data_IF_925772815188
#
_entry.id   IF_925772815188
#
_cell.length_a   1.000
_cell.length_b   1.000
_cell.length_c   1.000
_cell.angle_alpha   90.00
_cell.angle_beta   90.00
_cell.angle_gamma   90.00
#
_symmetry.space_group_name_H-M   'P 1'
#
loop_
_entity.id
_entity.type
_entity.pdbx_description
1 polymer ?
#
# COMPACT_ATOMS: atom_id res chain seq x y z
N UNK A 1 -25.52 21.05 5.30
CA UNK A 1 -24.36 20.33 6.38
C UNK A 1 -24.40 20.56 7.73
N UNK A 2 -25.35 19.91 8.64
CA UNK A 2 -25.99 20.61 9.61
C UNK A 2 -25.32 19.59 11.20
N UNK A 3 -24.18 18.95 10.94
CA UNK A 3 -23.49 18.48 11.99
C UNK A 3 -21.95 18.98 12.09
N UNK A 4 -21.24 18.81 13.11
CA UNK A 4 -20.20 18.94 13.36
C UNK A 4 -19.87 18.13 14.79
N UNK A 5 -18.69 17.16 14.34
CA UNK A 5 -17.96 16.38 15.46
C UNK A 5 -16.62 16.53 15.60
N UNK A 6 -16.68 17.74 16.72
CA UNK A 6 -15.44 18.16 16.90
C UNK A 6 -14.91 17.97 18.44
N UNK A 7 -13.60 16.97 17.69
CA UNK A 7 -13.17 16.00 19.02
C UNK A 7 -11.71 17.02 19.15
N UNK A 8 -11.83 17.47 20.13
CA UNK A 8 -10.80 18.68 20.75
C UNK A 8 -10.15 17.80 22.23
N UNK A 9 -8.62 17.98 22.31
CA UNK A 9 -8.03 17.22 23.70
C UNK A 9 -6.75 17.41 23.97
N UNK A 10 -5.99 17.74 24.83
CA UNK A 10 -4.36 17.68 25.60
C UNK A 10 -3.76 16.67 25.84
N UNK A 11 -5.19 15.54 26.26
CA UNK A 11 -4.52 14.47 26.71
C UNK A 11 -4.14 13.13 26.02
N UNK A 12 -4.92 12.86 25.00
CA UNK A 12 -5.39 12.03 24.46
C UNK A 12 -4.07 11.79 23.30
N UNK A 13 -3.77 10.47 24.05
CA UNK A 13 -2.35 9.60 22.87
C UNK A 13 -3.12 9.01 22.09
N UNK A 14 -4.09 7.92 21.97
CA UNK A 14 -4.71 7.49 21.01
C UNK A 14 -6.35 7.62 20.97
N UNK A 15 -6.62 7.12 19.36
CA UNK A 15 -7.57 7.73 19.14
C UNK A 15 -8.52 6.42 18.17
N UNK A 16 -9.59 5.47 18.16
CA UNK A 16 -9.74 4.94 17.24
C UNK A 16 -11.66 5.63 17.12
N UNK A 17 -11.94 6.53 15.50
CA UNK A 17 -13.18 6.56 15.35
C UNK A 17 -13.73 6.19 14.26
N UNK A 18 -14.52 5.65 14.26
CA UNK A 18 -15.96 5.14 13.33
C UNK A 18 -16.66 6.25 13.12
N UNK A 19 -16.82 6.47 11.81
CA UNK A 19 -17.96 7.37 11.12
C UNK A 19 -18.85 6.48 9.53
N UNK A 20 -19.65 5.68 10.29
CA UNK A 20 -20.14 5.06 9.38
C UNK A 20 -21.02 5.52 8.15
N UNK A 21 -22.15 6.52 8.62
CA UNK A 21 -23.28 7.36 7.75
C UNK A 21 -23.28 8.56 7.91
N UNK A 22 -23.64 9.42 7.02
CA UNK A 22 -24.30 10.73 7.16
C UNK A 22 -23.24 11.75 6.68
N UNK A 23 -23.33 13.09 6.24
CA UNK A 23 -22.10 13.40 6.14
C UNK A 23 -22.83 15.20 7.44
N UNK A 24 -21.48 15.24 7.54
CA UNK A 24 -21.15 16.54 8.57
C UNK A 24 -19.67 16.74 8.65
N UNK A 25 -19.30 17.53 9.06
CA UNK A 25 -18.17 18.00 9.35
C UNK A 25 -17.53 17.34 10.79
N UNK A 26 -16.06 16.45 10.24
CA UNK A 26 -15.69 15.61 11.56
C UNK A 26 -13.99 17.07 11.70
N UNK A 27 -14.24 17.03 12.99
CA UNK A 27 -12.61 18.08 13.06
C UNK A 27 -11.58 17.67 14.63
N UNK A 28 -10.52 17.15 14.25
CA UNK A 28 -9.71 16.48 15.10
C UNK A 28 -8.68 17.35 15.42
N UNK A 29 -8.78 18.13 16.43
CA UNK A 29 -7.75 19.12 17.14
C UNK A 29 -6.98 18.44 18.91
N UNK A 30 -6.18 17.60 18.38
CA UNK A 30 -5.33 16.55 18.81
C UNK A 30 -3.90 16.67 19.08
N UNK A 31 -3.35 17.42 19.69
CA UNK A 31 -1.59 17.66 19.51
C UNK A 31 -1.00 16.80 20.30
N UNK A 32 -1.05 16.17 21.23
CA UNK A 32 -0.06 14.79 22.11
C UNK A 32 -0.90 13.49 21.25
N UNK A 33 -1.65 13.59 20.62
CA UNK A 33 -1.97 11.69 19.77
C UNK A 33 -1.02 11.62 19.25
N UNK A 34 -0.62 10.39 19.55
CA UNK A 34 0.68 9.00 18.68
C UNK A 34 0.08 7.97 17.65
N UNK A 35 -1.66 8.12 17.99
CA UNK A 35 -2.36 7.12 17.36
C UNK A 35 -3.42 7.17 16.86
N UNK A 36 -3.86 7.40 15.57
CA UNK A 36 -5.29 7.53 14.94
C UNK A 36 -5.44 6.54 13.94
N UNK A 37 -6.75 5.98 14.43
CA UNK A 37 -7.45 5.22 13.43
C UNK A 37 -8.41 5.67 13.37
N UNK A 38 -8.79 5.77 12.04
CA UNK A 38 -9.74 6.99 11.32
C UNK A 38 -10.62 5.60 10.50
N UNK A 39 -12.00 5.13 10.65
CA UNK A 39 -13.08 4.49 9.72
C UNK A 39 -13.77 5.50 9.07
N UNK A 40 -14.28 5.64 8.11
CA UNK A 40 -15.05 6.66 7.35
C UNK A 40 -16.00 5.97 6.30
N UNK A 41 -17.04 5.54 6.24
CA UNK A 41 -17.81 5.59 5.26
C UNK A 41 -18.98 6.37 5.30
N UNK A 42 -18.72 7.72 5.71
CA UNK A 42 -20.00 8.39 5.43
C UNK A 42 -19.43 9.77 4.33
N UNK A 43 -20.01 10.57 4.11
CA UNK A 43 -19.90 11.77 3.10
C UNK A 43 -19.62 13.22 3.87
N UNK A 44 -18.14 12.66 4.43
CA UNK A 44 -17.65 13.57 5.79
C UNK A 44 -16.57 14.40 4.94
N UNK A 45 -16.71 15.77 5.66
CA UNK A 45 -15.54 16.87 5.71
C UNK A 45 -15.18 16.37 6.83
N UNK A 46 -12.91 15.67 6.39
CA UNK A 46 -12.18 16.07 7.66
C UNK A 46 -11.59 17.36 7.68
N UNK A 47 -11.58 17.68 9.43
CA UNK A 47 -10.25 18.41 8.97
C UNK A 47 -9.22 17.47 10.52
N UNK A 48 -8.18 17.81 9.56
CA UNK A 48 -7.00 16.80 10.83
C UNK A 48 -5.98 18.05 11.29
N UNK A 49 -6.15 17.89 12.92
CA UNK A 49 -5.30 19.02 13.08
C UNK A 49 -4.00 17.93 14.58
N UNK A 50 -3.40 17.07 13.85
CA UNK A 50 -3.19 15.76 14.79
C UNK A 50 -1.54 15.77 14.25
N UNK A 51 -0.61 17.13 15.06
CA UNK A 51 0.90 17.21 14.07
C UNK A 51 2.09 15.77 14.98
N UNK A 52 1.40 15.39 16.08
CA UNK A 52 2.29 14.41 16.79
C UNK A 52 2.04 13.18 16.72
N UNK A 53 1.16 13.00 15.56
CA UNK A 53 0.67 11.43 15.24
C UNK A 53 1.61 10.54 14.82
N UNK A 54 2.02 9.51 15.14
CA UNK A 54 3.02 8.66 14.78
C UNK A 54 2.69 7.05 14.01
N UNK A 55 1.28 7.04 13.93
CA UNK A 55 0.76 5.52 13.27
C UNK A 55 -1.00 6.40 12.95
N UNK A 56 -1.23 5.97 11.82
CA UNK A 56 -2.63 7.00 11.33
C UNK A 56 -2.79 5.73 10.36
N UNK A 57 -3.90 5.36 10.62
CA UNK A 57 -4.87 4.38 9.85
C UNK A 57 -6.13 5.00 9.26
N UNK A 58 -6.35 4.76 8.26
CA UNK A 58 -7.77 5.38 7.48
C UNK A 58 -7.95 4.11 6.84
N UNK A 59 -9.38 4.04 6.94
CA UNK A 59 -10.36 2.37 5.90
C UNK A 59 -11.73 3.11 5.99
N UNK A 60 -11.89 3.01 4.22
CA UNK A 60 -13.51 3.32 4.22
C UNK A 60 -13.85 4.53 3.15
N UNK A 61 -14.71 4.98 2.55
CA UNK A 61 -14.58 5.90 1.66
C UNK A 61 -14.16 6.74 1.91
N UNK A 62 -12.98 7.48 0.50
CA UNK A 62 -12.50 8.84 0.68
C UNK A 62 -13.52 9.95 0.47
N UNK A 63 -12.87 10.45 1.80
CA UNK A 63 -13.86 11.94 2.31
C UNK A 63 -12.94 13.13 2.15
N UNK A 64 -13.88 14.06 2.08
CA UNK A 64 -12.54 15.34 2.04
C UNK A 64 -11.40 15.77 2.88
N UNK A 65 -10.70 15.23 3.24
CA UNK A 65 -9.99 15.14 4.31
C UNK A 65 -8.83 17.00 3.53
N UNK A 66 -9.13 17.37 4.92
CA UNK A 66 -7.60 18.71 4.44
C UNK A 66 -6.56 18.33 6.58
N UNK A 67 -5.53 18.52 6.26
CA UNK A 67 -4.77 18.66 6.81
C UNK A 67 -4.34 20.06 7.63
N UNK A 68 -4.73 20.37 8.43
CA UNK A 68 -4.52 21.70 8.67
C UNK A 68 -3.08 22.14 9.12
N UNK A 69 -2.63 21.10 9.96
CA UNK A 69 -0.79 21.45 9.98
C UNK A 69 -0.28 19.94 9.12
N UNK A 70 1.38 19.69 8.55
CA UNK A 70 1.83 18.63 8.41
C UNK A 70 1.95 17.84 9.63
N UNK A 71 1.73 15.83 9.00
CA UNK A 71 1.85 15.16 10.28
C UNK A 71 3.61 14.91 10.24
N UNK A 72 4.13 15.96 10.59
CA UNK A 72 5.83 15.81 10.62
C UNK A 72 6.13 14.75 11.53
N UNK A 73 5.49 14.24 12.49
CA UNK A 73 5.89 12.95 13.19
C UNK A 73 5.55 12.03 12.85
N UNK A 74 5.05 11.84 11.73
CA UNK A 74 4.53 10.59 10.90
C UNK A 74 5.77 9.04 10.64
N UNK A 75 5.31 8.50 11.78
CA UNK A 75 6.31 6.91 11.05
C UNK A 75 5.53 6.09 10.48
N UNK A 76 4.57 5.81 10.62
CA UNK A 76 3.58 4.57 9.43
C UNK A 76 2.37 5.31 9.04
N UNK A 77 1.65 5.20 7.98
CA UNK A 77 0.67 5.20 7.50
C UNK A 77 -0.13 3.94 6.82
N UNK A 78 -1.39 3.57 6.73
CA UNK A 78 -2.19 2.56 6.41
C UNK A 78 -3.12 3.30 5.59
N UNK A 79 -3.60 2.95 4.60
CA UNK A 79 -4.67 3.45 3.41
C UNK A 79 -5.17 2.28 2.82
N UNK A 80 -6.52 2.28 3.22
CA UNK A 80 -7.44 1.61 3.20
C UNK A 80 -8.90 2.03 2.22
N UNK A 81 -8.70 2.87 1.08
CA UNK A 81 -9.73 3.49 0.40
C UNK A 81 -10.50 2.32 -0.67
N UNK A 82 -12.03 2.28 -0.10
CA UNK A 82 -13.06 1.76 -0.87
C UNK A 82 -14.10 2.58 -1.66
N UNK A 83 -14.24 1.81 -2.87
CA UNK A 83 -15.64 2.49 -3.60
C UNK A 83 -16.56 2.25 -2.82
N UNK A 84 -17.86 3.32 -2.92
CA UNK A 84 -19.04 2.40 -2.45
C UNK A 84 -19.97 2.22 -3.61
N UNK A 85 -20.49 0.82 -3.63
CA UNK A 85 -21.29 0.30 -4.98
C UNK A 85 -22.08 0.96 -5.06
N UNK A 86 -22.85 1.76 -4.65
CA UNK A 86 -24.20 2.21 -4.52
C UNK A 86 -23.92 3.69 -5.48
N UNK A 87 -22.90 4.37 -5.62
CA UNK A 87 -22.49 5.38 -6.30
C UNK A 87 -21.33 5.55 -7.47
N UNK A 88 -21.46 3.94 -8.15
CA UNK A 88 -20.38 3.88 -9.61
C UNK A 88 -20.38 4.70 -10.09
N UNK A 89 -20.52 6.10 -10.46
CA UNK A 89 -20.85 6.68 -11.89
C UNK A 89 -19.41 7.33 -12.16
N UNK A 90 -19.06 7.63 -13.43
CA UNK A 90 -17.87 8.52 -14.04
C UNK A 90 -17.31 9.50 -12.84
N UNK A 91 -18.21 10.53 -12.76
CA UNK A 91 -18.24 11.96 -11.82
C UNK A 91 -17.86 11.71 -10.18
N UNK A 92 -18.68 10.44 -10.00
CA UNK A 92 -18.43 9.77 -8.49
C UNK A 92 -16.69 9.03 -7.98
N UNK A 93 -16.71 8.33 -9.09
CA UNK A 93 -15.10 7.99 -9.61
C UNK A 93 -14.11 8.90 -9.04
N UNK A 94 -14.40 9.91 -10.56
CA UNK A 94 -13.28 10.92 -10.26
C UNK A 94 -13.19 12.08 -9.23
N UNK A 95 -14.11 12.35 -8.36
CA UNK A 95 -14.60 12.98 -6.84
C UNK A 95 -13.44 12.13 -6.06
N UNK A 96 -13.76 11.04 -5.41
CA UNK A 96 -13.51 10.18 -5.30
C UNK A 96 -11.89 9.74 -5.11
N UNK A 97 -11.67 9.78 -6.15
CA UNK A 97 -10.28 9.37 -6.77
C UNK A 97 -9.03 10.49 -6.40
N UNK A 98 -10.10 12.08 -6.59
CA UNK A 98 -9.20 13.04 -6.42
C UNK A 98 -9.07 12.99 -4.52
N UNK A 99 -9.77 12.76 -3.81
CA UNK A 99 -10.34 12.97 -2.64
C UNK A 99 -9.13 11.62 -2.04
N UNK A 100 -8.95 10.41 -2.41
CA UNK A 100 -8.20 9.52 -2.45
C UNK A 100 -6.52 10.10 -2.54
N UNK A 101 -5.80 10.92 -3.47
CA UNK A 101 -4.85 11.74 -3.94
C UNK A 101 -4.97 12.95 -2.84
N UNK A 102 -5.44 13.59 -2.19
CA UNK A 102 -4.96 14.61 -1.43
C UNK A 102 -5.07 13.63 -0.32
N UNK A 103 -5.55 12.63 0.16
CA UNK A 103 -5.10 12.32 1.45
C UNK A 103 -3.72 11.31 0.98
N UNK A 104 -3.29 10.82 0.27
CA UNK A 104 -1.94 10.39 0.21
C UNK A 104 -1.09 11.61 -0.03
N UNK A 105 -1.05 12.47 -0.70
CA UNK A 105 -0.66 13.80 -0.65
C UNK A 105 -0.25 14.54 0.82
N UNK A 106 -1.03 14.34 1.51
CA UNK A 106 -0.99 14.93 2.77
C UNK A 106 0.21 14.02 3.97
N UNK A 107 0.60 13.02 3.36
CA UNK A 107 1.50 12.31 4.08
C UNK A 107 2.93 11.72 3.42
N UNK A 108 3.07 13.05 2.63
CA UNK A 108 4.37 13.00 2.10
C UNK A 108 5.98 12.59 3.79
N UNK A 109 5.49 13.43 4.64
CA UNK A 109 6.27 12.95 5.75
C UNK A 109 6.40 11.61 6.39
N UNK A 110 6.04 10.55 5.74
CA UNK A 110 6.10 8.94 6.58
C UNK A 110 7.09 8.44 6.16
N UNK A 111 7.35 7.77 7.00
CA UNK A 111 8.88 6.37 6.99
C UNK A 111 8.18 4.94 6.53
N UNK A 112 7.08 4.72 6.74
CA UNK A 112 6.33 3.50 6.36
C UNK A 112 5.05 3.80 5.74
N UNK A 113 4.42 3.31 4.40
CA UNK A 113 3.75 3.64 3.69
C UNK A 113 2.92 2.53 3.62
N UNK A 114 1.43 1.79 3.96
CA UNK A 114 0.83 0.64 3.44
C UNK A 114 -0.55 1.11 2.55
N UNK A 115 -0.68 0.88 1.63
CA UNK A 115 -1.89 1.36 0.44
C UNK A 115 -2.65 -0.53 -0.12
N UNK A 116 -3.70 -0.34 0.57
CA UNK A 116 -4.79 -1.63 0.23
C UNK A 116 -4.71 -1.26 -1.52
N UNK A 117 -5.63 -2.28 -2.40
CA UNK A 117 -5.51 -2.12 -3.33
C UNK A 117 -6.60 -1.42 -4.20
N UNK A 118 -7.72 -0.68 -3.67
CA UNK A 118 -8.92 -0.23 -3.72
C UNK A 118 -8.09 1.32 -3.90
N UNK A 119 -7.07 1.49 -2.56
CA UNK A 119 -6.27 2.87 -2.61
C UNK A 119 -5.38 3.14 -4.00
N UNK A 120 -4.37 2.20 -4.51
CA UNK A 120 -4.14 2.14 -5.44
C UNK A 120 -4.47 2.41 -7.07
N UNK A 121 -5.93 2.01 -7.15
CA UNK A 121 -6.86 2.30 -8.03
C UNK A 121 -7.49 4.12 -8.23
N UNK A 122 -7.37 4.43 -7.17
CA UNK A 122 -7.99 6.17 -6.86
C UNK A 122 -6.61 6.40 -7.06
N UNK A 123 -5.98 6.01 -6.90
CA UNK A 123 -4.10 6.96 -7.21
C UNK A 123 -3.95 7.10 -9.18
N UNK A 124 -4.15 6.08 -9.48
CA UNK A 124 -4.17 5.49 -10.67
C UNK A 124 -5.07 6.27 -11.63
N UNK A 125 -6.54 6.34 -11.01
CA UNK A 125 -7.49 7.06 -11.91
C UNK A 125 -7.76 8.50 -11.74
N UNK A 126 -6.78 9.57 -10.60
CA UNK A 126 -6.59 10.61 -10.52
C UNK A 126 -5.56 11.03 -11.69
N UNK A 127 -4.87 10.44 -12.61
CA UNK A 127 -3.95 10.75 -13.13
C UNK A 127 -3.24 11.86 -12.89
N UNK A 128 -2.96 12.28 -11.55
CA UNK A 128 -2.00 13.47 -11.11
C UNK A 128 -0.50 12.96 -10.54
N UNK A 129 0.90 13.35 -10.76
CA UNK A 129 1.98 12.91 -10.17
C UNK A 129 1.69 12.78 -8.65
N UNK A 130 1.99 12.24 -7.52
CA UNK A 130 2.24 12.28 -6.35
C UNK A 130 3.54 13.10 -5.63
N UNK A 131 3.72 14.01 -4.99
CA UNK A 131 4.98 14.47 -4.35
C UNK A 131 5.85 13.98 -4.28
N UNK A 132 7.15 14.03 -4.04
CA UNK A 132 8.03 13.18 -3.60
C UNK A 132 8.37 12.79 -1.95
N UNK A 133 8.34 11.50 -1.46
CA UNK A 133 8.27 11.65 -0.29
C UNK A 133 9.64 10.66 -0.10
N UNK A 134 10.41 11.87 -0.09
CA UNK A 134 11.72 11.71 0.65
C UNK A 134 12.52 10.89 1.63
N UNK A 135 11.22 10.86 2.83
CA UNK A 135 11.14 10.47 4.06
C UNK A 135 11.01 8.74 4.25
N UNK A 136 10.24 8.10 2.93
CA UNK A 136 9.48 7.27 2.70
C UNK A 136 11.01 5.58 2.72
N UNK A 137 10.36 5.09 3.38
CA UNK A 137 11.76 3.67 3.99
C UNK A 137 11.14 2.32 3.28
N UNK A 138 9.89 2.65 4.00
CA UNK A 138 9.17 0.81 3.02
C UNK A 138 7.96 1.62 2.46
N UNK A 139 7.94 0.67 1.58
CA UNK A 139 6.57 0.63 0.88
C UNK A 139 5.62 -0.88 0.80
N UNK A 140 4.10 -0.70 1.05
CA UNK A 140 3.64 -1.94 0.97
C UNK A 140 2.61 -1.98 0.22
N UNK A 141 2.50 -2.24 -0.85
CA UNK A 141 1.72 -2.76 -1.25
C UNK A 141 0.65 -3.77 -1.82
N UNK A 142 -0.23 -3.28 -1.16
CA UNK A 142 -1.27 -5.10 -1.18
C UNK A 142 -1.91 -4.86 -2.47
N UNK A 143 -2.25 -6.05 -3.10
CA UNK A 143 -2.77 -5.97 -4.82
C UNK A 143 -4.06 -7.15 -4.43
N UNK A 144 -4.25 -7.40 -3.58
CA UNK A 144 -5.70 -7.88 -3.41
C UNK A 144 -7.00 -6.94 -3.28
N UNK A 145 -7.93 -7.91 -3.91
CA UNK A 145 -9.17 -7.02 -3.92
C UNK A 145 -10.04 -8.11 -3.76
N UNK A 146 -11.38 -7.41 -3.13
CA UNK A 146 -12.65 -8.06 -3.17
C UNK A 146 -13.65 -7.45 -4.75
N UNK A 147 -14.01 -8.21 -5.53
CA UNK A 147 -14.78 -8.26 -6.35
C UNK A 147 -14.31 -8.46 -7.95
N UNK A 148 -14.83 -7.50 -8.89
CA UNK A 148 -14.26 -8.37 -10.45
C UNK A 148 -13.19 -7.14 -11.22
N UNK A 149 -13.13 -6.56 -10.28
CA UNK A 149 -11.88 -5.38 -10.79
C UNK A 149 -10.83 -5.69 -11.81
N UNK A 150 -10.40 -4.65 -12.33
CA UNK A 150 -8.92 -4.89 -13.43
C UNK A 150 -7.79 -5.14 -12.61
N UNK A 151 -7.45 -6.34 -11.87
CA UNK A 151 -5.95 -6.28 -11.39
C UNK A 151 -4.72 -5.64 -11.91
N UNK A 152 -4.51 -5.81 -13.26
CA UNK A 152 -4.02 -4.84 -13.93
C UNK A 152 -3.35 -3.56 -13.44
N UNK A 153 -4.34 -3.10 -13.37
CA UNK A 153 -4.52 -1.59 -12.73
C UNK A 153 -3.76 -1.19 -11.94
N UNK A 154 -3.50 -2.16 -10.56
CA UNK A 154 -2.88 -1.60 -9.99
C UNK A 154 -0.80 -1.76 -10.43
N UNK A 155 -0.53 -2.71 -11.60
CA UNK A 155 0.77 -2.85 -11.44
C UNK A 155 1.03 -1.84 -12.27
N UNK A 156 -0.07 -1.34 -13.07
CA UNK A 156 0.65 0.38 -13.72
C UNK A 156 0.80 1.16 -13.28
N UNK A 157 -0.20 1.88 -11.63
CA UNK A 157 0.44 2.69 -10.94
C UNK A 157 1.48 2.69 -9.73
N UNK A 158 2.36 1.05 -9.90
CA UNK A 158 3.30 0.94 -9.43
C UNK A 158 4.84 1.56 -9.49
N UNK A 159 5.28 1.69 -10.54
CA UNK A 159 6.24 2.72 -11.26
C UNK A 159 6.22 3.90 -10.85
N UNK A 160 5.04 4.66 -10.79
CA UNK A 160 4.95 5.93 -10.50
C UNK A 160 4.87 6.38 -8.77
N UNK A 161 4.50 5.21 -8.04
CA UNK A 161 4.84 5.04 -6.57
C UNK A 161 6.08 4.58 -6.21
N UNK A 162 6.61 4.67 -7.35
CA UNK A 162 8.72 3.96 -7.18
C UNK A 162 9.17 5.37 -7.09
N UNK A 163 8.66 5.85 -8.35
CA UNK A 163 8.99 7.05 -8.41
C UNK A 163 9.38 8.44 -7.82
N UNK A 164 8.29 8.38 -6.64
CA UNK A 164 7.98 9.36 -5.46
C UNK A 164 9.04 8.66 -4.43
N UNK A 165 9.48 7.72 -4.42
CA UNK A 165 10.11 6.99 -3.12
C UNK A 165 11.59 6.80 -3.61
N UNK A 166 12.19 8.05 -3.74
CA UNK A 166 14.17 7.94 -3.98
C UNK A 166 14.80 7.59 -2.95
N UNK A 167 14.25 7.25 -1.82
CA UNK A 167 14.90 6.44 -0.31
C UNK A 167 14.39 5.59 -0.02
N UNK A 168 13.36 5.01 -0.69
CA UNK A 168 12.92 3.05 -0.66
C UNK A 168 14.30 2.23 0.06
N UNK A 169 13.94 1.39 0.99
CA UNK A 169 14.57 0.36 1.12
C UNK A 169 13.77 -0.97 1.39
N UNK A 170 12.69 -0.84 1.61
CA UNK A 170 12.11 -1.97 2.00
C UNK A 170 10.76 -2.15 0.89
N UNK A 171 10.39 -2.98 0.07
CA UNK A 171 8.90 -3.39 -0.63
C UNK A 171 8.76 -4.41 0.12
N UNK A 172 7.49 -4.29 0.05
CA UNK A 172 5.87 -5.55 0.60
C UNK A 172 5.35 -5.84 -0.23
N UNK A 173 5.12 -6.27 -0.99
CA UNK A 173 4.11 -7.01 -0.97
C UNK A 173 2.89 -8.42 -0.19
N UNK A 174 2.27 -7.53 0.50
CA UNK A 174 1.03 -8.46 1.23
C UNK A 174 0.48 -10.12 0.37
N UNK A 175 0.20 -9.91 -0.78
CA UNK A 175 -0.28 -10.30 -1.94
C UNK A 175 -0.12 -10.45 -2.77
N UNK A 176 0.60 -10.85 -4.39
CA UNK A 176 0.60 -10.93 -5.29
C UNK A 176 -0.64 -11.51 -6.23
N UNK A 177 -1.22 -10.83 -6.93
CA UNK A 177 -2.45 -11.06 -7.71
C UNK A 177 -2.31 -11.02 -8.90
N UNK A 178 -2.46 -11.70 -9.64
CA UNK A 178 -2.25 -11.10 -11.79
C UNK A 178 -3.23 -12.37 -12.07
N UNK A 179 -4.71 -11.81 -12.51
CA UNK A 179 -5.46 -12.71 -12.83
C UNK A 179 -5.11 -12.91 -14.62
N UNK A 180 -5.22 -13.79 -14.75
CA UNK A 180 -4.90 -14.38 -16.51
C UNK A 180 -4.41 -13.51 -17.44
N UNK A 181 -2.94 -13.27 -17.93
CA UNK A 181 -2.35 -12.93 -19.03
C UNK A 181 -1.84 -14.29 -19.39
N UNK A 182 -1.81 -14.37 -20.68
CA UNK A 182 -0.98 -15.10 -21.41
C UNK A 182 0.85 -15.30 -20.84
N UNK A 183 1.56 -16.59 -20.68
CA UNK A 183 2.59 -16.97 -20.23
C UNK A 183 3.59 -16.03 -21.65
N UNK A 184 3.21 -15.43 -22.82
CA UNK A 184 4.40 -14.60 -23.04
C UNK A 184 4.89 -13.22 -22.71
N UNK A 185 3.37 -12.89 -21.71
CA UNK A 185 3.60 -11.41 -21.68
C UNK A 185 4.55 -10.87 -20.31
N UNK A 186 5.12 -12.03 -19.52
CA UNK A 186 5.42 -11.64 -18.33
C UNK A 186 6.90 -11.57 -18.21
N UNK A 187 8.26 -11.39 -19.42
CA UNK A 187 9.19 -11.61 -19.34
C UNK A 187 9.46 -9.78 -19.76
N UNK A 188 8.07 -8.86 -20.10
CA UNK A 188 8.36 -8.04 -20.37
C UNK A 188 7.66 -6.90 -19.49
N UNK A 189 6.71 -7.51 -18.81
CA UNK A 189 5.67 -7.16 -18.16
C UNK A 189 6.18 -6.61 -16.09
N UNK A 190 6.93 -6.99 -15.66
CA UNK A 190 8.01 -6.96 -14.34
C UNK A 190 8.90 -5.64 -14.58
N UNK A 191 9.92 -5.62 -15.81
CA UNK A 191 10.49 -4.81 -16.17
C UNK A 191 10.14 -3.13 -16.31
N UNK A 192 8.78 -3.31 -16.55
CA UNK A 192 7.82 -2.10 -17.24
C UNK A 192 7.34 -1.56 -15.48
N UNK A 193 6.99 -2.83 -14.79
CA UNK A 193 6.29 -2.33 -13.52
C UNK A 193 6.80 -2.24 -12.50
N UNK A 194 7.88 -2.73 -12.49
CA UNK A 194 9.40 -2.53 -11.49
C UNK A 194 10.84 -2.01 -12.15
N UNK A 195 11.06 -0.74 -12.21
CA UNK A 195 12.64 -0.82 -13.09
C UNK A 195 13.32 -1.37 -12.40
N UNK A 196 14.09 -2.10 -13.28
CA UNK A 196 15.32 -2.43 -12.47
C UNK A 196 16.77 -1.54 -11.83
N UNK A 197 16.51 0.04 -11.97
CA UNK A 197 17.07 0.69 -11.81
C UNK A 197 16.78 1.59 -10.66
N UNK A 198 15.23 0.59 -9.70
CA UNK A 198 14.89 1.11 -8.76
C UNK A 198 15.33 -0.32 -8.12
N UNK A 199 14.85 -1.32 -8.49
CA UNK A 199 15.24 -2.82 -7.32
C UNK A 199 16.91 -2.24 -7.21
N UNK A 200 17.58 -2.13 -7.59
CA UNK A 200 19.18 -2.47 -7.52
C UNK A 200 19.26 -1.62 -6.13
N UNK A 201 18.79 -0.57 -5.69
CA UNK A 201 18.81 0.41 -4.42
C UNK A 201 18.19 -0.65 -3.13
N UNK A 202 17.29 -1.34 -3.29
CA UNK A 202 16.66 -1.91 -2.05
C UNK A 202 17.14 -2.93 -1.51
N UNK A 203 17.37 -2.46 -0.05
CA UNK A 203 17.71 -3.61 0.92
C UNK A 203 16.72 -4.71 1.19
N UNK A 204 15.86 -5.12 1.33
CA UNK A 204 14.55 -6.23 1.39
C UNK A 204 13.98 -5.86 0.82
N UNK A 205 13.54 -7.25 0.55
CA UNK A 205 12.05 -7.52 -0.37
C UNK A 205 11.14 -8.26 0.78
N UNK A 206 9.89 -8.29 0.70
CA UNK A 206 8.76 -8.97 1.15
C UNK A 206 7.86 -9.40 0.18
N UNK A 207 7.45 -11.25 0.32
CA UNK A 207 5.99 -11.31 -0.52
C UNK A 207 5.45 -12.31 0.43
N UNK A 208 4.80 -11.67 1.40
CA UNK A 208 4.11 -12.71 2.52
C UNK A 208 3.01 -13.55 2.21
N UNK A 209 2.36 -13.54 1.13
CA UNK A 209 1.34 -14.61 0.74
C UNK A 209 1.59 -15.39 -0.21
N UNK A 210 2.32 -16.01 -0.49
CA UNK A 210 3.67 -16.72 -2.04
C UNK A 210 2.57 -17.87 -2.51
N UNK A 211 1.73 -18.19 -3.30
CA UNK A 211 0.76 -19.40 -3.65
C UNK A 211 1.40 -20.31 -4.52
N UNK A 212 2.97 -20.05 -4.91
CA UNK A 212 3.44 -20.81 -5.88
C UNK A 212 3.05 -20.52 -7.48
N UNK A 213 2.57 -19.86 -7.66
CA UNK A 213 1.62 -19.29 -9.18
C UNK A 213 3.21 -19.13 -9.92
N UNK A 214 3.07 -19.35 -10.96
CA UNK A 214 4.23 -19.07 -12.01
C UNK A 214 4.59 -17.58 -12.24
N UNK A 215 3.87 -17.02 -12.36
CA UNK A 215 4.50 -15.11 -12.04
C UNK A 215 4.82 -14.51 -11.09
N UNK A 216 4.48 -15.16 -10.41
CA UNK A 216 5.18 -15.00 -8.61
C UNK A 216 6.20 -15.69 -8.19
N UNK A 217 6.43 -16.64 -9.37
CA UNK A 217 7.91 -16.96 -9.46
C UNK A 217 9.09 -16.32 -10.08
N UNK A 218 8.14 -15.89 -11.48
CA UNK A 218 9.08 -15.20 -12.27
C UNK A 218 9.34 -13.30 -11.53
N UNK A 219 8.22 -13.28 -10.38
CA UNK A 219 8.34 -11.98 -10.63
C UNK A 219 10.18 -12.14 -8.54
N UNK A 220 10.14 -12.86 -8.07
CA UNK A 220 11.11 -12.99 -7.32
C UNK A 220 12.30 -13.56 -8.48
N UNK A 221 12.34 -14.38 -9.30
CA UNK A 221 13.54 -14.48 -9.79
C UNK A 221 13.98 -12.97 -10.52
N UNK A 222 13.04 -11.86 -10.98
CA UNK A 222 13.61 -10.91 -11.65
C UNK A 222 14.03 -9.80 -10.53
N UNK A 223 13.31 -9.77 -9.27
CA UNK A 223 13.34 -9.04 -8.08
C UNK A 223 15.12 -9.94 -7.43
N UNK A 224 15.64 -10.98 -7.55
CA UNK A 224 16.80 -11.49 -7.08
C UNK A 224 17.60 -11.10 -8.38
N UNK A 225 17.54 -11.24 -9.50
CA UNK A 225 18.56 -10.81 -10.62
C UNK A 225 18.92 -9.43 -10.57
N UNK A 226 18.12 -8.48 -9.83
CA UNK A 226 17.86 -7.23 -10.28
C UNK A 226 18.82 -6.05 -9.12
N UNK A 227 18.39 -6.99 -7.69
CA UNK A 227 18.68 -6.80 -6.44
C UNK A 227 20.35 -6.40 -5.99
N UNK A 228 21.00 -5.46 -7.04
CA UNK A 228 22.88 -5.70 -6.48
C UNK A 228 22.88 -5.40 -5.09
N UNK A 229 22.03 -4.35 -4.49
CA UNK A 229 22.11 -4.35 -2.91
C UNK A 229 21.62 -4.77 -2.05
N UNK A 230 20.30 -5.78 -2.24
CA UNK A 230 19.31 -6.40 -1.39
C UNK A 230 20.72 -7.38 -0.66
N UNK A 231 19.23 -7.36 0.69
CA UNK A 231 20.53 -8.04 1.39
C UNK A 231 19.50 -9.16 2.18
N UNK A 232 18.03 -9.00 1.96
CA UNK A 232 17.55 -9.86 2.61
C UNK A 232 15.77 -10.02 1.63
N UNK A 233 15.48 -10.99 1.04
CA UNK A 233 14.53 -11.74 0.45
C UNK A 233 13.42 -12.58 1.50
N UNK A 234 12.29 -11.90 2.14
CA UNK A 234 11.54 -12.80 2.85
C UNK A 234 10.23 -13.29 1.76
N UNK A 235 9.69 -14.38 1.56
CA UNK A 235 8.99 -15.16 0.92
C UNK A 235 7.88 -16.32 2.29
N UNK A 236 6.76 -15.59 2.43
CA UNK A 236 6.02 -16.15 3.25
C UNK A 236 4.85 -17.19 2.46
N UNK A 237 5.47 -18.55 2.52
CA UNK A 237 4.86 -19.43 1.50
C UNK A 237 3.90 -19.92 2.63
N UNK A 238 2.85 -19.77 1.68
CA UNK A 238 1.39 -20.66 2.03
C UNK A 238 1.67 -22.06 1.96
N UNK A 239 1.04 -22.72 3.50
CA UNK A 239 0.93 -23.94 3.38
C UNK A 239 -0.20 -24.26 2.99
N UNK A 240 0.27 -25.75 2.30
CA UNK A 240 -0.64 -26.25 1.19
C UNK A 240 -0.70 -27.42 2.03
N UNK A 241 -1.52 -28.54 2.81
CA UNK A 241 -2.45 -29.36 3.49
C UNK A 241 -1.58 -30.93 2.48
N UNK A 242 -1.78 -30.56 0.98
CA UNK A 242 -1.11 -32.06 -0.03
C UNK A 242 -0.02 -31.43 -1.13
N UNK A 243 0.82 -30.44 -0.55
CA UNK A 243 1.81 -30.45 -1.45
C UNK A 243 3.29 -29.96 0.08
N UNK A 244 4.46 -30.50 -0.98
CA UNK A 244 5.95 -30.29 0.27
C UNK A 244 6.32 -28.76 -0.01
N UNK A 245 5.90 -27.49 0.37
CA UNK A 245 6.58 -26.64 0.52
C UNK A 245 8.27 -26.78 -0.38
N UNK A 246 8.89 -27.60 -0.10
CA UNK A 246 9.96 -28.12 -0.34
C UNK A 246 11.00 -27.51 -1.92
N UNK A 247 9.69 -27.71 -2.65
CA UNK A 247 9.77 -27.63 -4.16
C UNK A 247 9.56 -26.38 -4.41
N UNK A 248 8.85 -25.24 -3.92
CA UNK A 248 9.08 -24.11 -3.63
C UNK A 248 10.10 -23.32 -3.76
N UNK A 249 10.43 -23.74 -2.06
CA UNK A 249 11.48 -23.28 -0.97
C UNK A 249 12.77 -23.36 -2.61
N UNK A 250 13.20 -24.76 -2.67
CA UNK A 250 14.09 -25.20 -3.67
C UNK A 250 14.25 -24.76 -5.08
N UNK A 251 13.18 -24.16 -5.72
CA UNK A 251 13.34 -23.44 -7.10
C UNK A 251 13.48 -21.90 -6.50
N UNK A 252 12.90 -21.43 -5.62
CA UNK A 252 13.23 -20.03 -5.31
C UNK A 252 14.74 -19.94 -5.02
N UNK A 253 15.55 -20.88 -4.27
CA UNK A 253 16.73 -21.07 -3.94
C UNK A 253 18.05 -21.65 -5.08
N UNK A 254 17.45 -21.96 -6.23
CA UNK A 254 17.81 -22.33 -7.56
C UNK A 254 17.73 -20.88 -8.42
N UNK A 255 17.31 -19.84 -8.17
CA UNK A 255 17.71 -18.89 -8.91
C UNK A 255 18.61 -17.99 -8.67
N UNK A 256 19.18 -16.95 -9.87
CA UNK A 256 20.59 -16.82 -9.62
C UNK A 256 20.03 -15.16 -8.80
N UNK A 257 20.91 -15.29 -8.13
CA UNK A 257 21.01 -13.95 -7.12
C UNK A 257 22.03 -12.61 -7.57
N UNK A 258 21.63 -11.37 -7.55
CA UNK A 258 22.71 -10.19 -7.91
C UNK A 258 23.37 -10.15 -6.58
N UNK A 259 23.11 -10.01 -5.72
CA UNK A 259 23.47 -9.83 -4.39
C UNK A 259 24.08 -11.09 -4.12
N UNK A 260 25.11 -11.27 -3.98
CA UNK A 260 25.66 -12.48 -3.00
C UNK A 260 25.44 -12.39 -1.26
N UNK A 261 25.01 -11.69 -1.06
CA UNK A 261 24.71 -11.11 0.30
C UNK A 261 23.64 -11.02 0.91
N UNK A 262 22.33 -11.57 -0.08
CA UNK A 262 21.13 -11.21 -0.35
C UNK A 262 20.72 -13.15 0.58
N UNK A 263 20.07 -12.69 1.29
CA UNK A 263 19.53 -14.11 2.11
C UNK A 263 18.23 -14.13 1.90
N UNK A 264 17.80 -15.89 1.64
CA UNK A 264 16.32 -15.35 1.20
C UNK A 264 15.64 -16.41 2.51
N UNK A 265 15.15 -15.93 2.77
CA UNK A 265 14.10 -16.67 4.14
C UNK A 265 12.73 -16.93 3.89
N UNK A 266 12.39 -18.01 4.38
CA UNK A 266 11.19 -18.66 4.16
C UNK A 266 10.29 -18.61 5.62
N UNK A 267 9.42 -18.10 5.32
CA UNK A 267 8.41 -17.77 6.87
C UNK A 267 6.91 -18.50 6.18
N UNK A 268 6.60 -19.43 7.42
CA UNK A 268 4.90 -20.22 7.13
C UNK A 268 4.12 -19.04 7.57
N UNK A 269 3.27 -19.15 5.90
CA UNK A 269 1.64 -18.28 5.82
C UNK A 269 0.65 -19.21 5.97
N UNK A 270 -0.23 -18.96 6.69
CA UNK A 270 -1.50 -19.38 6.67
C UNK A 270 -2.40 -18.44 5.60
N UNK A 271 -3.32 -19.45 4.60
CA UNK A 271 -4.29 -18.90 3.96
C UNK A 271 -5.16 -18.61 4.30
N UNK A 272 -6.01 -17.04 4.62
CA UNK A 272 -6.95 -16.49 4.71
C UNK A 272 -8.01 -16.58 3.58
N UNK A 273 -8.08 -17.08 2.40
CA UNK A 273 -9.47 -17.39 1.42
C UNK A 273 -10.37 -17.15 2.52
#
# INVERSE_FOLDING_TARGET
>A
MDGVLDISSLLLRKLELGCLEGEFSVVLKLTHLEYLEFMDYGNHKVYLDTPNVKYFKYTGYASDISFVRNMSSLVRATIGLEFNPEEITESSLLVRSQRGFELIKGLQSVKSLHLYGQSLQMVYYCQQSLPTFSKLKSLELDTSIDGDFDHVLFWKVVPSLLEIAPNLEVLIFPFVYRYELYVEEFSCFWPKTIPASFIQHLKEIEIEHFRGQEDQFKLVEYLLENGKSLKKMTVGVVIKPWLSWSEECNRILSFRKCSKDCQVVFVRTYDWD
#
